data_IF_766603344881
#
_entry.id   IF_766603344881
#
_cell.length_a   1.000
_cell.length_b   1.000
_cell.length_c   1.000
_cell.angle_alpha   90.00
_cell.angle_beta   90.00
_cell.angle_gamma   90.00
#
_symmetry.space_group_name_H-M   'P 1'
#
loop_
_entity.id
_entity.type
_entity.pdbx_description
1 polymer ?
#
# COMPACT_ATOMS: atom_id res chain seq x y z
N UNK A 1 2.29 0.76 3.86
CA UNK A 1 0.95 1.81 3.79
C UNK A 1 -0.23 1.01 2.51
N UNK A 2 0.19 0.19 1.16
CA UNK A 2 -0.59 -0.65 0.61
C UNK A 2 -1.12 -1.81 1.74
N UNK A 3 -1.38 -2.64 2.76
CA UNK A 3 -1.99 -3.28 3.30
C UNK A 3 -2.95 -2.60 4.46
N UNK A 4 -2.93 -1.79 5.16
CA UNK A 4 -3.44 -0.49 6.02
C UNK A 4 -4.53 -0.14 4.45
N UNK A 5 -4.12 0.42 3.54
CA UNK A 5 -5.31 0.61 2.64
C UNK A 5 -6.30 0.01 2.17
N UNK A 6 -5.66 -1.52 1.65
CA UNK A 6 -6.62 -2.55 1.26
C UNK A 6 -7.22 -2.40 2.95
N UNK A 7 -7.24 -3.10 4.03
CA UNK A 7 -7.87 -2.97 4.69
C UNK A 7 -9.04 -1.91 5.18
N UNK A 8 -8.24 -0.79 5.11
CA UNK A 8 -9.27 0.58 5.33
C UNK A 8 -10.49 0.21 4.07
N UNK A 9 -10.23 -0.50 2.79
CA UNK A 9 -11.20 0.02 1.75
C UNK A 9 -12.08 -1.57 1.84
N UNK A 10 -11.94 -2.47 2.21
CA UNK A 10 -12.50 -3.67 3.03
C UNK A 10 -13.43 -3.28 4.18
N UNK A 11 -13.16 -2.73 4.93
CA UNK A 11 -14.08 -2.01 6.39
C UNK A 11 -15.17 -1.44 5.73
N UNK A 12 -15.04 -0.11 4.44
CA UNK A 12 -15.49 0.39 4.15
C UNK A 12 -16.71 -0.38 3.17
N UNK A 13 -16.17 -1.17 2.49
CA UNK A 13 -17.36 -2.36 1.91
C UNK A 13 -18.28 -3.03 2.97
N UNK A 14 -17.48 -3.71 4.39
CA UNK A 14 -18.32 -3.85 5.42
C UNK A 14 -19.03 -3.10 5.53
N UNK A 15 -19.28 -1.98 5.96
CA UNK A 15 -19.50 -0.96 6.26
C UNK A 15 -21.11 -0.47 5.18
N UNK A 16 -21.00 -0.74 4.10
CA UNK A 16 -21.51 -0.33 3.11
C UNK A 16 -23.03 -1.90 3.30
N UNK A 17 -22.57 -3.09 3.08
CA UNK A 17 -22.88 -3.94 3.41
C UNK A 17 -23.81 -3.99 3.90
N UNK A 18 -23.43 -3.78 5.45
CA UNK A 18 -24.30 -3.51 6.68
C UNK A 18 -25.40 -2.98 6.56
N UNK A 19 -25.45 -1.80 6.02
CA UNK A 19 -26.05 -0.42 5.45
C UNK A 19 -27.02 -0.60 4.44
N UNK A 20 -27.82 -1.70 3.64
CA UNK A 20 -27.84 -1.84 2.54
C UNK A 20 -29.33 -1.41 2.32
N UNK A 21 -29.65 -0.78 3.46
CA UNK A 21 -31.76 -1.05 4.04
C UNK A 21 -31.59 0.86 3.95
N UNK A 22 -30.22 0.96 4.64
CA UNK A 22 -29.91 2.73 4.38
C UNK A 22 -29.97 3.52 3.26
N UNK A 23 -28.66 2.58 2.64
CA UNK A 23 -28.68 3.38 1.05
C UNK A 23 -30.09 3.02 0.18
N UNK A 24 -30.58 1.89 0.20
CA UNK A 24 -31.86 1.71 -0.30
C UNK A 24 -33.08 2.63 -0.03
N UNK A 25 -33.11 3.47 0.78
CA UNK A 25 -33.69 4.45 1.79
C UNK A 25 -33.20 5.65 1.27
N UNK A 26 -32.08 5.97 0.49
CA UNK A 26 -31.63 7.12 0.36
C UNK A 26 -31.18 7.99 1.37
N UNK A 27 -30.57 7.12 2.61
CA UNK A 27 -30.37 8.02 3.53
C UNK A 27 -29.06 8.04 4.40
N UNK A 28 -28.38 8.79 4.33
CA UNK A 28 -27.41 8.75 5.09
C UNK A 28 -27.13 8.01 6.72
N UNK A 29 -25.66 7.52 6.34
CA UNK A 29 -25.19 7.00 7.91
C UNK A 29 -23.75 7.07 7.93
N UNK A 30 -23.48 7.13 9.23
CA UNK A 30 -22.22 6.94 9.73
C UNK A 30 -21.69 5.74 10.19
N UNK A 31 -20.12 5.29 9.54
CA UNK A 31 -19.14 3.85 10.26
C UNK A 31 -17.94 4.59 10.51
N UNK A 32 -17.83 3.63 11.47
CA UNK A 32 -15.86 3.72 11.68
C UNK A 32 -15.18 3.05 10.78
N UNK A 33 -13.99 3.43 10.08
CA UNK A 33 -12.47 2.72 9.42
C UNK A 33 -11.47 2.73 10.59
N UNK A 34 -11.00 1.89 10.55
CA UNK A 34 -9.35 2.15 11.12
C UNK A 34 -8.44 3.04 10.10
N UNK A 35 -8.16 3.66 10.13
CA UNK A 35 -6.88 4.38 9.29
C UNK A 35 -5.36 4.37 9.82
N UNK A 36 -4.28 4.55 8.80
CA UNK A 36 -2.97 4.89 9.13
C UNK A 36 -3.25 6.43 9.19
N UNK A 37 -2.67 7.15 10.46
CA UNK A 37 -2.33 8.91 10.34
C UNK A 37 -1.13 8.78 11.02
N UNK A 38 -0.17 9.92 10.44
CA UNK A 38 1.39 10.10 10.49
C UNK A 38 1.12 11.08 12.09
N UNK A 39 1.53 10.74 13.08
CA UNK A 39 1.93 11.12 13.97
C UNK A 39 3.43 11.47 14.46
N UNK A 40 3.32 12.87 14.63
CA UNK A 40 4.97 13.85 15.50
C UNK A 40 5.40 13.06 16.77
N UNK A 41 6.10 12.67 16.85
CA UNK A 41 6.70 12.22 18.04
C UNK A 41 8.51 12.64 18.18
N UNK A 42 8.52 13.67 19.28
CA UNK A 42 9.67 14.21 19.84
C UNK A 42 10.91 13.31 19.73
N UNK A 43 12.49 13.73 19.59
CA UNK A 43 13.58 12.77 19.28
C UNK A 43 13.92 12.88 20.75
N UNK A 44 15.16 12.17 21.34
CA UNK A 44 16.06 12.50 22.27
C UNK A 44 16.56 14.01 21.37
N UNK A 45 17.36 14.49 22.48
CA UNK A 45 18.39 15.46 22.38
C UNK A 45 19.39 15.36 21.32
N UNK A 46 19.75 16.20 20.79
CA UNK A 46 20.66 16.27 19.88
C UNK A 46 20.21 14.80 18.60
N UNK A 47 19.53 14.48 18.43
CA UNK A 47 19.16 13.29 17.49
C UNK A 47 18.23 14.05 16.29
N UNK A 48 18.38 14.04 15.32
CA UNK A 48 18.01 14.89 14.19
C UNK A 48 17.10 14.14 12.99
N UNK A 49 16.01 13.95 12.36
CA UNK A 49 16.20 13.38 11.15
C UNK A 49 15.70 13.96 10.18
N UNK A 50 16.05 13.38 8.65
CA UNK A 50 15.47 13.98 7.45
C UNK A 50 14.33 13.98 7.29
N UNK A 51 12.97 15.28 7.68
CA UNK A 51 11.66 14.96 7.39
C UNK A 51 11.33 15.91 6.04
N UNK A 52 10.83 15.71 4.90
CA UNK A 52 9.95 16.41 4.11
C UNK A 52 9.12 16.47 4.57
N UNK A 53 8.80 18.40 4.45
CA UNK A 53 8.03 19.42 5.22
C UNK A 53 6.52 19.12 4.35
N UNK A 54 6.90 19.25 3.40
CA UNK A 54 5.71 19.09 2.31
C UNK A 54 4.77 18.03 2.74
N UNK A 55 5.35 16.71 2.86
CA UNK A 55 4.50 15.42 3.07
C UNK A 55 4.07 15.10 4.35
N UNK A 56 5.04 16.03 5.08
CA UNK A 56 4.51 15.02 7.01
C UNK A 56 5.30 13.82 6.70
N UNK A 57 6.40 13.45 6.21
CA UNK A 57 6.96 12.42 6.39
C UNK A 57 8.60 12.25 6.77
N UNK A 58 9.34 11.38 7.36
CA UNK A 58 10.14 11.01 7.79
C UNK A 58 10.63 10.12 6.83
N UNK A 59 11.45 10.79 5.97
CA UNK A 59 12.98 10.37 4.76
C UNK A 59 14.08 9.49 5.53
N UNK A 60 14.37 9.61 6.43
CA UNK A 60 15.53 9.18 7.18
C UNK A 60 15.93 9.20 7.80
N UNK A 61 16.65 8.33 9.45
CA UNK A 61 17.52 8.90 10.12
C UNK A 61 18.73 9.16 9.99
N UNK A 62 19.05 9.93 10.82
CA UNK A 62 20.61 9.86 11.44
C UNK A 62 21.42 10.64 9.83
N UNK A 63 20.71 12.09 9.53
CA UNK A 63 21.50 12.85 8.16
C UNK A 63 23.07 12.60 8.35
N UNK A 64 23.93 12.56 7.35
CA UNK A 64 25.08 12.67 7.47
C UNK A 64 25.58 14.84 7.21
N UNK A 65 24.66 15.11 6.52
CA UNK A 65 24.16 16.59 6.17
C UNK A 65 24.30 17.30 7.28
N UNK A 66 24.35 17.95 7.99
CA UNK A 66 24.23 18.90 9.07
C UNK A 66 23.37 20.04 8.39
N UNK A 67 23.68 21.05 7.29
CA UNK A 67 22.99 22.06 6.96
C UNK A 67 22.20 21.79 5.36
N UNK A 68 21.07 22.17 6.38
CA UNK A 68 19.64 22.54 5.10
C UNK A 68 19.77 22.62 3.40
N UNK A 69 20.51 23.32 3.63
CA UNK A 69 21.15 24.13 1.80
C UNK A 69 22.27 23.10 1.24
N UNK A 70 22.73 22.22 1.73
CA UNK A 70 23.62 20.97 1.50
C UNK A 70 22.70 19.70 0.92
N UNK A 71 21.57 19.80 1.39
CA UNK A 71 20.70 18.62 1.26
C UNK A 71 20.38 17.94 -0.11
N UNK A 72 20.45 18.79 -1.13
CA UNK A 72 20.74 18.00 -2.82
C UNK A 72 21.57 16.98 -2.79
N UNK A 73 22.84 17.16 -1.58
CA UNK A 73 23.25 15.61 -1.51
C UNK A 73 23.41 14.91 -0.98
N UNK A 74 21.66 15.18 -0.16
CA UNK A 74 21.85 13.48 0.60
C UNK A 74 21.60 12.41 -0.44
N UNK A 75 22.24 11.20 0.08
CA UNK A 75 21.94 10.30 -0.15
C UNK A 75 20.59 9.59 -1.21
N UNK A 76 19.21 10.64 0.03
CA UNK A 76 18.01 10.36 -0.13
C UNK A 76 17.68 10.92 -1.90
N UNK A 77 18.71 11.93 -2.38
CA UNK A 77 18.20 12.81 -3.17
C UNK A 77 18.52 11.62 -4.56
N UNK A 78 18.00 12.49 -6.04
CA UNK A 78 18.80 12.22 -7.35
C UNK A 78 17.73 12.82 -8.06
N UNK A 79 18.84 13.90 -8.67
CA UNK A 79 18.20 14.63 -9.68
C UNK A 79 17.85 15.69 -9.07
N UNK A 80 18.05 15.71 -8.27
CA UNK A 80 17.31 17.37 -7.18
C UNK A 80 15.69 16.50 -6.48
N UNK A 81 15.52 15.43 -6.36
CA UNK A 81 14.16 15.36 -6.07
C UNK A 81 14.39 14.11 -4.71
N UNK A 82 13.47 13.71 -3.84
CA UNK A 82 13.68 13.06 -3.16
C UNK A 82 13.11 11.53 -3.77
N UNK A 83 13.81 10.26 -3.16
CA UNK A 83 13.35 9.15 -4.32
C UNK A 83 12.65 8.53 -2.72
N UNK A 84 12.75 9.03 -1.27
CA UNK A 84 12.06 8.03 -0.09
C UNK A 84 10.58 8.71 -0.01
N UNK A 85 10.50 9.87 0.20
CA UNK A 85 9.16 10.23 0.76
C UNK A 85 8.05 10.23 -0.83
N UNK A 86 6.79 10.14 -0.22
CA UNK A 86 5.49 9.60 -1.16
C UNK A 86 5.57 10.37 -2.38
N UNK A 87 5.54 12.01 -2.09
CA UNK A 87 5.74 12.85 -3.03
C UNK A 87 6.65 13.01 -3.87
N UNK A 88 7.88 12.09 -3.79
CA UNK A 88 9.01 12.55 -4.43
C UNK A 88 9.95 13.79 -5.01
N UNK A 89 8.95 14.55 -2.99
CA UNK A 89 9.39 16.00 -3.39
C UNK A 89 11.07 16.84 -3.67
N UNK A 90 11.18 17.76 -4.27
CA UNK A 90 12.20 18.71 -4.05
C UNK A 90 13.54 19.03 -3.14
N UNK A 91 14.84 18.61 -3.20
CA UNK A 91 15.58 18.58 -1.75
C UNK A 91 15.43 19.69 -1.29
N UNK A 92 15.23 21.15 -1.34
CA UNK A 92 14.84 22.00 -0.48
C UNK A 92 13.85 22.34 0.26
N UNK A 93 13.29 21.06 0.40
CA UNK A 93 11.61 21.06 1.46
C UNK A 93 11.84 19.59 2.57
N UNK A 94 13.21 19.36 2.57
CA UNK A 94 13.63 18.69 3.20
C UNK A 94 14.43 19.19 4.62
N UNK A 95 14.07 19.06 5.54
CA UNK A 95 14.91 19.36 6.73
C UNK A 95 15.37 18.47 7.84
N UNK A 96 16.74 18.85 8.52
CA UNK A 96 17.11 18.04 9.56
C UNK A 96 15.42 18.85 11.23
N UNK A 97 15.21 17.93 11.61
CA UNK A 97 14.18 18.33 12.85
C UNK A 97 14.58 17.29 13.59
N UNK A 98 13.79 17.82 14.90
CA UNK A 98 14.21 17.36 16.24
C UNK A 98 12.96 16.30 16.48
N UNK A 99 11.53 15.91 15.32
CA UNK A 99 11.00 14.99 15.31
C UNK A 99 10.74 13.83 14.87
N UNK A 100 10.31 13.10 14.72
CA UNK A 100 9.80 12.21 13.44
C UNK A 100 8.27 11.84 13.50
N UNK A 101 8.19 11.54 12.13
CA UNK A 101 6.54 11.31 11.72
C UNK A 101 6.43 9.57 12.26
N UNK A 102 5.60 8.77 12.89
CA UNK A 102 5.54 7.54 13.45
C UNK A 102 4.05 7.13 13.03
N UNK A 103 3.66 6.44 12.17
CA UNK A 103 2.52 5.95 11.53
C UNK A 103 2.09 4.92 13.02
N UNK A 104 0.40 5.47 13.21
CA UNK A 104 -0.54 5.50 14.56
C UNK A 104 -1.51 4.79 13.97
N UNK A 105 -2.40 3.52 14.06
CA UNK A 105 -3.33 3.60 13.86
C UNK A 105 -4.77 4.18 14.76
N UNK A 106 -5.85 4.73 13.85
CA UNK A 106 -7.29 5.30 14.93
C UNK A 106 -8.29 5.18 14.01
N UNK A 107 -9.27 4.90 15.01
CA UNK A 107 -10.77 4.85 14.47
C UNK A 107 -10.94 6.28 13.85
N UNK A 108 -11.35 6.57 12.24
CA UNK A 108 -12.04 7.74 11.95
C UNK A 108 -13.77 7.19 11.80
N UNK A 109 -14.68 8.18 11.89
CA UNK A 109 -16.28 8.04 12.10
C UNK A 109 -16.41 8.82 10.35
N UNK A 110 -16.42 8.08 9.11
CA UNK A 110 -17.01 9.00 8.47
C UNK A 110 -18.35 8.69 8.11
N UNK A 111 -19.14 9.59 6.70
CA UNK A 111 -20.30 9.80 6.77
C UNK A 111 -20.78 8.90 5.33
N UNK A 112 -21.45 8.33 4.91
CA UNK A 112 -21.69 7.54 3.59
C UNK A 112 -21.81 8.78 2.66
N UNK A 113 -22.56 9.68 2.88
CA UNK A 113 -22.82 11.20 2.10
C UNK A 113 -21.02 11.46 1.93
N UNK A 114 -20.06 11.92 2.32
CA UNK A 114 -19.44 12.49 2.10
C UNK A 114 -18.23 10.87 1.10
N UNK A 115 -18.10 9.78 1.29
CA UNK A 115 -17.82 8.56 0.62
C UNK A 115 -18.06 8.90 -0.89
N UNK A 116 -19.41 9.18 -0.91
CA UNK A 116 -20.09 9.21 -2.52
C UNK A 116 -19.69 10.21 -2.96
N UNK A 117 -19.69 11.49 -1.92
CA UNK A 117 -19.39 12.80 -3.08
C UNK A 117 -17.87 12.72 -3.28
N UNK A 118 -16.62 12.25 -2.75
CA UNK A 118 -15.08 11.94 -2.76
C UNK A 118 -15.23 11.27 -4.11
N UNK A 119 -16.11 9.95 -4.76
CA UNK A 119 -16.23 9.83 -5.84
C UNK A 119 -16.80 10.40 -6.68
N UNK A 120 -18.06 11.03 -6.56
CA UNK A 120 -18.77 11.80 -7.81
C UNK A 120 -17.76 13.32 -7.97
N UNK A 121 -16.95 13.81 -7.19
CA UNK A 121 -15.95 15.21 -7.31
C UNK A 121 -14.80 14.31 -8.29
N UNK A 122 -14.54 13.38 -8.19
CA UNK A 122 -13.26 12.98 -8.59
C UNK A 122 -13.48 12.16 -10.23
N UNK A 123 -15.19 12.50 -10.91
CA UNK A 123 -15.33 11.69 -11.75
C UNK A 123 -16.16 12.34 -12.91
N UNK A 124 -16.32 13.97 -11.68
CA UNK A 124 -17.40 14.69 -12.25
C UNK A 124 -19.34 14.45 -12.78
N UNK A 125 -19.51 13.16 -11.66
CA UNK A 125 -20.73 12.57 -12.28
C UNK A 125 -21.50 12.19 -11.34
N UNK A 126 -22.83 12.16 -11.05
CA UNK A 126 -23.35 11.48 -9.89
C UNK A 126 -23.32 10.03 -9.81
N UNK A 127 -23.22 9.49 -9.00
CA UNK A 127 -23.21 8.16 -8.92
C UNK A 127 -23.96 7.57 -8.12
N UNK A 128 -24.56 5.57 -8.08
CA UNK A 128 -25.30 5.09 -7.58
C UNK A 128 -24.56 4.65 -6.50
N UNK A 129 -24.90 3.68 -5.55
CA UNK A 129 -24.47 3.45 -4.42
C UNK A 129 -23.59 1.86 -4.90
N UNK A 130 -24.17 1.41 -6.37
CA UNK A 130 -23.48 -0.34 -6.72
C UNK A 130 -22.44 0.65 -7.58
N UNK A 131 -22.49 1.88 -8.29
CA UNK A 131 -21.49 2.63 -8.92
C UNK A 131 -20.21 2.67 -7.84
N UNK A 132 -20.34 3.02 -6.58
CA UNK A 132 -19.31 3.79 -5.15
C UNK A 132 -18.67 1.97 -4.96
N UNK A 133 -19.65 0.96 -4.90
CA UNK A 133 -19.31 -0.37 -4.88
C UNK A 133 -18.19 -0.92 -5.72
N UNK A 134 -18.15 -1.20 -6.79
CA UNK A 134 -17.66 -1.05 -8.15
C UNK A 134 -16.20 -0.52 -8.01
N UNK A 135 -16.45 0.81 -7.49
CA UNK A 135 -15.24 1.71 -7.70
C UNK A 135 -14.15 1.75 -6.58
N UNK A 136 -15.12 1.27 -5.56
CA UNK A 136 -13.75 0.60 -4.10
C UNK A 136 -13.05 -0.88 -4.33
N UNK A 137 -14.09 -1.92 -5.10
CA UNK A 137 -13.53 -3.12 -5.77
C UNK A 137 -11.80 -2.49 -6.54
N UNK A 138 -12.29 -1.80 -7.67
CA UNK A 138 -11.64 -1.03 -8.27
C UNK A 138 -9.66 -0.87 -8.28
N UNK A 139 -10.23 -0.08 -6.77
CA UNK A 139 -9.50 0.50 -5.99
C UNK A 139 -8.51 -0.62 -4.74
N UNK A 140 -9.04 -1.45 -4.57
CA UNK A 140 -8.55 -2.47 -3.81
C UNK A 140 -7.86 -3.20 -4.92
N UNK A 141 -8.59 -4.15 -6.11
CA UNK A 141 -7.63 -4.38 -6.79
C UNK A 141 -6.19 -3.74 -7.63
N UNK A 142 -6.62 -2.58 -7.95
CA UNK A 142 -5.34 -1.72 -8.18
C UNK A 142 -4.09 -1.78 -6.70
N UNK A 143 -4.75 -1.13 -5.57
CA UNK A 143 -3.55 -1.24 -4.53
C UNK A 143 -2.95 -2.78 -3.82
N UNK A 144 -4.02 -3.82 -4.46
CA UNK A 144 -3.41 -4.99 -4.37
C UNK A 144 -2.02 -5.63 -5.45
N UNK A 145 -2.59 -4.96 -6.96
CA UNK A 145 -1.51 -5.07 -7.53
C UNK A 145 -0.11 -4.37 -7.22
N UNK A 146 -0.22 -3.17 -7.28
CA UNK A 146 0.75 -2.70 -6.43
C UNK A 146 1.76 -3.14 -4.88
N UNK A 147 1.14 -3.85 -3.88
CA UNK A 147 1.30 -4.34 -3.04
C UNK A 147 2.33 -5.93 -3.68
N UNK A 148 1.62 -6.27 -4.27
CA UNK A 148 2.14 -7.69 -5.24
C UNK A 148 3.33 -7.36 -5.88
N UNK A 149 3.23 -6.22 -7.03
CA UNK A 149 4.66 -5.70 -7.56
C UNK A 149 6.21 -5.05 -6.70
N UNK A 150 5.36 -4.65 -5.47
CA UNK A 150 6.70 -4.14 -4.46
C UNK A 150 7.13 -5.42 -4.09
N UNK A 151 6.21 -6.69 -3.16
CA UNK A 151 7.11 -7.38 -3.01
C UNK A 151 7.62 -8.75 -3.78
N UNK A 152 7.30 -8.58 -5.39
CA UNK A 152 8.25 -9.64 -6.10
C UNK A 152 9.38 -8.45 -6.56
N UNK A 153 9.30 -6.68 -6.44
CA UNK A 153 10.50 -6.01 -6.75
C UNK A 153 11.73 -6.77 -5.09
N UNK A 154 11.06 -6.89 -3.85
CA UNK A 154 11.61 -6.77 -2.87
C UNK A 154 12.42 -8.39 -2.99
N UNK A 155 11.89 -9.62 -3.37
CA UNK A 155 11.70 -10.89 -3.67
C UNK A 155 13.17 -10.92 -4.59
N UNK A 156 13.38 -10.01 -5.86
CA UNK A 156 14.47 -10.48 -6.32
C UNK A 156 15.75 -9.53 -6.02
N UNK A 157 15.23 -8.06 -5.41
CA UNK A 157 16.62 -7.31 -4.27
C UNK A 157 17.26 -8.54 -3.93
N UNK A 158 16.63 -9.23 -2.99
CA UNK A 158 17.02 -10.03 -1.86
C UNK A 158 17.62 -11.30 -2.89
N UNK A 159 17.04 -11.65 -3.42
CA UNK A 159 18.25 -12.97 -4.63
C UNK A 159 19.16 -12.47 -4.95
N UNK A 160 19.14 -11.29 -5.18
CA UNK A 160 20.22 -10.35 -6.12
C UNK A 160 21.50 -10.33 -5.26
N UNK A 161 20.74 -9.72 -4.07
CA UNK A 161 22.02 -9.12 -2.97
C UNK A 161 22.75 -10.93 -2.36
N UNK A 162 22.19 -11.91 -1.72
CA UNK A 162 22.43 -13.46 -1.90
C UNK A 162 23.11 -13.57 -3.28
N UNK A 163 22.78 -13.83 -4.22
CA UNK A 163 24.05 -14.28 -5.27
C UNK A 163 25.36 -13.35 -4.63
N UNK A 164 25.27 -12.12 -5.11
CA UNK A 164 26.35 -11.49 -4.41
C UNK A 164 27.23 -11.77 -3.41
N UNK A 165 26.25 -12.57 -2.74
CA UNK A 165 27.19 -12.86 -1.01
C UNK A 165 27.37 -14.46 -1.40
N UNK A 166 26.83 -14.89 -2.58
CA UNK A 166 27.78 -16.40 -2.33
C UNK A 166 26.84 -17.23 -1.86
N UNK A 167 25.18 -16.87 -1.32
CA UNK A 167 24.34 -17.44 -0.86
C UNK A 167 22.94 -17.63 -1.49
N UNK A 168 23.10 -18.32 -2.49
CA UNK A 168 21.81 -17.77 -3.35
C UNK A 168 20.39 -18.58 -2.96
N UNK A 169 19.48 -18.07 -2.38
CA UNK A 169 18.16 -18.29 -1.77
C UNK A 169 17.20 -18.75 -2.67
N UNK A 170 16.75 -19.55 -2.74
CA UNK A 170 15.96 -20.02 -3.97
C UNK A 170 14.08 -19.49 -4.14
N UNK A 171 13.99 -18.68 -2.55
CA UNK A 171 12.81 -18.19 -2.51
C UNK A 171 12.14 -17.52 -3.61
N UNK A 172 10.52 -18.16 -3.92
CA UNK A 172 10.24 -17.49 -5.29
C UNK A 172 9.40 -16.31 -4.88
N UNK A 173 8.70 -15.61 -5.39
CA UNK A 173 7.47 -14.24 -4.81
C UNK A 173 6.39 -14.69 -3.53
N UNK A 174 6.07 -16.31 -3.75
CA UNK A 174 5.11 -16.70 -2.84
C UNK A 174 5.85 -16.84 -1.62
N UNK A 175 7.14 -17.57 -1.50
CA UNK A 175 7.66 -18.26 -0.51
C UNK A 175 8.62 -16.58 -0.04
N UNK A 176 8.86 -15.76 -0.44
CA UNK A 176 8.98 -14.76 0.13
C UNK A 176 7.22 -13.63 1.00
N UNK A 177 6.23 -13.95 0.16
CA UNK A 177 5.25 -13.47 1.11
C UNK A 177 4.94 -14.72 2.55
N UNK A 178 5.19 -15.65 2.04
CA UNK A 178 5.13 -16.65 3.84
C UNK A 178 6.47 -15.55 4.54
N UNK A 179 7.69 -15.41 4.46
CA UNK A 179 8.42 -15.24 5.33
C UNK A 179 7.66 -13.71 5.80
N UNK A 180 7.17 -13.24 4.77
CA UNK A 180 6.38 -11.40 5.68
C UNK A 180 5.38 -12.09 6.51
N UNK A 181 4.40 -13.14 6.22
CA UNK A 181 3.95 -13.12 7.30
C UNK A 181 4.24 -14.35 8.73
N UNK A 182 5.21 -14.82 8.38
CA UNK A 182 6.19 -15.35 9.75
C UNK A 182 6.51 -13.97 10.24
N UNK A 183 7.16 -13.52 9.68
CA UNK A 183 7.46 -11.95 10.61
C UNK A 183 6.71 -10.86 11.53
N UNK A 184 5.45 -10.88 10.77
CA UNK A 184 4.54 -10.02 11.13
C UNK A 184 3.88 -11.11 12.26
N UNK A 185 3.64 -12.37 12.03
CA UNK A 185 3.47 -13.43 13.62
C UNK A 185 4.59 -12.87 14.58
N UNK A 186 5.32 -12.55 14.25
CA UNK A 186 6.63 -12.77 15.37
C UNK A 186 6.54 -11.31 15.96
N UNK A 187 6.58 -10.30 14.82
CA UNK A 187 6.44 -8.81 15.91
C UNK A 187 5.21 -8.55 16.43
N UNK A 188 4.02 -9.12 16.27
CA UNK A 188 2.76 -9.10 16.94
C UNK A 188 2.51 -7.08 17.09
N UNK A 189 3.50 -6.47 15.96
CA UNK A 189 2.71 -5.18 15.89
C UNK A 189 1.01 -4.59 15.78
N UNK A 190 0.54 -3.93 16.37
CA UNK A 190 -0.84 -3.70 16.83
C UNK A 190 -1.50 -3.39 15.32
N UNK A 191 -2.66 -4.37 14.93
CA UNK A 191 -3.31 -4.29 14.00
C UNK A 191 -2.46 -5.58 12.82
N UNK A 192 -1.84 -6.17 13.50
CA UNK A 192 -0.86 -7.40 13.01
C UNK A 192 -2.02 -8.54 12.17
N UNK A 193 -3.10 -8.91 13.11
CA UNK A 193 -4.13 -9.72 12.51
C UNK A 193 -4.66 -8.87 11.20
N UNK A 194 -5.03 -7.96 11.21
CA UNK A 194 -5.29 -7.79 10.03
C UNK A 194 -4.73 -7.60 8.55
N UNK A 195 -3.06 -7.39 8.90
CA UNK A 195 -1.92 -7.00 8.25
C UNK A 195 -1.90 -8.95 7.20
N UNK A 196 -1.73 -9.60 8.37
CA UNK A 196 -1.64 -11.42 8.01
C UNK A 196 -2.83 -11.31 7.37
N UNK A 197 -4.39 -11.40 7.39
CA UNK A 197 -5.34 -11.66 6.53
C UNK A 197 -5.30 -10.98 4.96
N UNK A 198 -4.36 -9.56 5.09
CA UNK A 198 -4.31 -9.07 3.68
C UNK A 198 -3.08 -9.52 3.05
N UNK A 199 -1.97 -10.41 3.66
CA UNK A 199 -0.75 -10.81 3.57
C UNK A 199 -1.28 -12.21 3.08
N UNK A 200 -2.27 -13.17 3.63
CA UNK A 200 -2.50 -14.30 2.99
C UNK A 200 -3.56 -13.99 1.92
N UNK A 201 -4.27 -12.74 1.65
CA UNK A 201 -5.06 -12.90 0.40
C UNK A 201 -4.18 -13.04 -0.95
N UNK A 202 -2.90 -11.68 -0.82
CA UNK A 202 -1.90 -11.46 -1.48
C UNK A 202 -1.02 -12.80 -1.96
N UNK A 203 -0.92 -13.59 -0.82
CA UNK A 203 -0.21 -15.25 -1.21
C UNK A 203 -0.84 -15.96 -2.47
N UNK A 204 -2.52 -15.73 -1.99
CA UNK A 204 -2.77 -16.95 -2.91
C UNK A 204 -2.92 -16.11 -4.45
N UNK A 205 -2.91 -14.97 -4.67
CA UNK A 205 -2.54 -14.36 -5.55
C UNK A 205 -1.44 -14.33 -6.54
N UNK A 206 -0.28 -13.99 -5.39
CA UNK A 206 0.99 -14.60 -5.95
C UNK A 206 1.09 -15.96 -6.32
N UNK A 207 0.66 -17.14 -5.87
CA UNK A 207 0.71 -18.29 -6.44
C UNK A 207 -0.01 -18.53 -7.70
N UNK A 208 -1.45 -18.09 -8.03
CA UNK A 208 -2.01 -18.00 -9.00
C UNK A 208 -1.13 -17.42 -10.41
N UNK A 209 -0.32 -16.50 -9.80
CA UNK A 209 0.61 -15.43 -10.61
C UNK A 209 1.77 -16.48 -11.56
N UNK A 210 2.23 -16.83 -10.56
CA UNK A 210 3.50 -17.58 -10.76
C UNK A 210 2.89 -18.93 -11.41
N UNK A 211 2.18 -19.60 -10.75
CA UNK A 211 1.41 -20.90 -12.30
C UNK A 211 1.07 -20.38 -13.40
N UNK A 212 0.62 -19.09 -13.82
CA UNK A 212 0.31 -19.02 -15.17
C UNK A 212 1.57 -18.82 -15.57
N UNK A 213 2.62 -17.87 -15.06
CA UNK A 213 3.95 -17.78 -15.67
C UNK A 213 4.91 -19.07 -16.05
N UNK A 214 4.62 -20.23 -15.28
CA UNK A 214 5.44 -21.47 -15.82
C UNK A 214 4.34 -22.33 -16.67
N UNK A 215 3.34 -21.85 -17.31
CA UNK A 215 2.31 -22.62 -18.18
C UNK A 215 1.57 -23.46 -17.22
N UNK A 216 1.51 -23.53 -16.02
CA UNK A 216 0.81 -24.61 -14.85
C UNK A 216 -0.88 -24.54 -15.54
N UNK A 217 -1.88 -25.29 -15.37
CA UNK A 217 -3.08 -25.66 -15.72
C UNK A 217 -3.57 -24.74 -14.33
N UNK A 218 -4.97 -23.74 -14.07
CA UNK A 218 -5.10 -23.14 -13.19
C UNK A 218 -6.70 -24.40 -12.72
N UNK A 219 -7.19 -24.03 -11.35
CA UNK A 219 -8.71 -24.68 -11.17
C UNK A 219 -9.27 -24.42 -11.36
N UNK A 220 -10.63 -24.32 -11.08
CA UNK A 220 -11.88 -23.57 -11.60
C UNK A 220 -11.96 -22.90 -10.24
N UNK A 221 -11.63 -23.64 -9.20
CA UNK A 221 -11.64 -21.85 -7.81
C UNK A 221 -10.75 -21.15 -8.35
N UNK A 222 -9.18 -21.37 -8.68
CA UNK A 222 -8.20 -20.31 -9.19
C UNK A 222 -8.55 -19.37 -10.53
N UNK A 223 -9.75 -20.13 -11.28
CA UNK A 223 -10.00 -19.32 -12.49
C UNK A 223 -11.05 -17.88 -12.01
N UNK A 224 -12.03 -18.69 -10.89
CA UNK A 224 -13.05 -17.63 -10.04
C UNK A 224 -11.98 -16.06 -9.47
N UNK A 225 -10.85 -17.06 -9.27
CA UNK A 225 -9.99 -16.13 -7.74
C UNK A 225 -8.84 -15.39 -8.94
N UNK A 226 -8.87 -15.66 -10.01
CA UNK A 226 -7.68 -15.40 -10.79
C UNK A 226 -8.23 -13.93 -10.98
N UNK A 227 -7.72 -12.82 -10.97
CA UNK A 227 -7.13 -11.39 -11.35
C UNK A 227 -7.62 -11.17 -13.23
N UNK A 228 -7.47 -11.92 -13.49
CA UNK A 228 -6.90 -12.55 -15.39
C UNK A 228 -9.02 -12.37 -15.91
N UNK A 229 -9.81 -12.84 -14.81
CA UNK A 229 -11.22 -12.95 -15.31
C UNK A 229 -11.57 -11.34 -15.09
N UNK A 230 -11.30 -10.81 -14.57
CA UNK A 230 -12.07 -9.29 -14.36
C UNK A 230 -11.08 -8.23 -15.36
N UNK A 231 -9.80 -8.76 -15.50
CA UNK A 231 -9.16 -8.17 -16.40
C UNK A 231 -9.29 -8.64 -17.90
N UNK A 232 -10.39 -8.97 -18.85
CA UNK A 232 -10.57 -8.72 -20.01
C UNK A 232 -10.63 -7.18 -20.78
N UNK A 233 -10.34 -6.53 -19.75
CA UNK A 233 -9.93 -4.69 -20.34
C UNK A 233 -8.64 -4.88 -20.74
N UNK A 234 -7.59 -5.30 -20.37
CA UNK A 234 -6.32 -4.57 -20.11
C UNK A 234 -5.26 -5.72 -21.07
N UNK A 235 -5.48 -6.77 -21.26
CA UNK A 235 -4.83 -7.61 -22.31
C UNK A 235 -4.18 -7.16 -23.62
N UNK A 236 -4.26 -6.19 -23.65
CA UNK A 236 -3.22 -5.42 -24.78
C UNK A 236 -2.19 -4.36 -25.04
N UNK A 237 -1.72 -4.60 -23.59
CA UNK A 237 -0.22 -3.93 -23.27
C UNK A 237 1.31 -4.09 -22.95
N UNK A 238 0.86 -5.28 -22.54
CA UNK A 238 2.08 -6.06 -21.99
C UNK A 238 2.40 -7.35 -22.98
N UNK A 239 2.15 -7.20 -24.31
CA UNK A 239 3.15 -7.86 -25.28
C UNK A 239 3.74 -6.86 -26.50
N UNK A 240 4.82 -5.89 -25.38
CA UNK A 240 5.53 -5.12 -26.16
C UNK A 240 6.95 -4.84 -25.56
N UNK A 241 6.95 -5.99 -24.81
CA UNK A 241 9.03 -6.06 -24.18
C UNK A 241 9.28 -7.46 -24.67
N UNK A 242 9.60 -7.86 -25.37
CA UNK A 242 10.62 -8.77 -26.18
C UNK A 242 11.33 -7.82 -26.98
#
# INVERSE_FOLDING_TARGET
MGLSKLNEIQETRLALDQHQSAINANKDFTYEVEITVSKKVDLPPRVYVTNCHKCNYTCHDKCAIADDNDKINCWAMTDSYCTVCPGKCIWNVHYNMKYKFVIEMKKETRTYENLKKKYEDALGEKMSAEGIVEKLEEEYEAVQLNVFEMTDKMAKSLSRLQEIALRPDPLSTPGYIELLIESEKQECKPGYKKRLAELENVLEGAVIVNKVAKGEPLTDQEHKMSFLSRIKKWGLKLALIQ
#
